data_IF_537182634153
#
_entry.id   IF_537182634153
#
_cell.length_a   1.000
_cell.length_b   1.000
_cell.length_c   1.000
_cell.angle_alpha   90.00
_cell.angle_beta   90.00
_cell.angle_gamma   90.00
#
_symmetry.space_group_name_H-M   'P 1'
#
loop_
_entity.id
_entity.type
_entity.pdbx_description
1 polymer ?
#
# COMPACT_ATOMS: atom_id res chain seq x y z
N UNK A 1 -21.75 -38.34 35.73
CA UNK A 1 -20.40 -37.54 36.34
C UNK A 1 -20.49 -36.46 35.66
N UNK A 2 -20.99 -35.24 35.95
CA UNK A 2 -20.98 -33.65 35.66
C UNK A 2 -19.88 -32.72 36.35
N UNK A 3 -18.84 -32.39 35.36
CA UNK A 3 -18.02 -31.83 36.08
C UNK A 3 -17.90 -30.68 35.87
N UNK A 4 -18.89 -29.69 36.72
CA UNK A 4 -18.87 -28.28 37.13
C UNK A 4 -17.31 -27.57 37.33
N UNK A 5 -17.15 -26.92 36.18
CA UNK A 5 -15.45 -26.07 35.85
C UNK A 5 -16.22 -25.02 36.59
N UNK A 6 -15.75 -24.31 37.55
CA UNK A 6 -16.03 -23.24 37.94
C UNK A 6 -14.76 -22.06 37.78
N UNK A 7 -15.20 -21.84 36.48
CA UNK A 7 -14.55 -20.44 36.03
C UNK A 7 -14.12 -19.37 37.11
N UNK A 8 -13.38 -19.28 37.61
CA UNK A 8 -12.71 -17.98 38.71
C UNK A 8 -12.61 -16.79 37.62
N UNK A 9 -13.53 -16.22 37.56
CA UNK A 9 -13.25 -14.47 36.91
C UNK A 9 -12.76 -13.41 38.29
N UNK A 10 -11.17 -13.75 37.59
CA UNK A 10 -10.44 -12.84 38.63
C UNK A 10 -10.02 -11.09 37.61
N UNK A 11 -11.36 -10.53 38.27
CA UNK A 11 -11.28 -9.30 38.06
C UNK A 11 -10.22 -8.66 38.38
N UNK A 12 -8.95 -7.59 37.52
CA UNK A 12 -8.15 -7.31 37.82
C UNK A 12 -8.59 -5.83 37.65
N UNK A 13 -9.22 -5.29 38.80
CA UNK A 13 -9.49 -3.71 38.94
C UNK A 13 -7.95 -2.95 39.18
N UNK A 14 -7.31 -2.78 37.76
CA UNK A 14 -6.71 -1.82 37.46
C UNK A 14 -6.65 -0.37 37.93
N UNK A 15 -5.45 -0.32 38.89
CA UNK A 15 -5.38 0.89 39.38
C UNK A 15 -4.94 1.77 38.77
N UNK A 16 -5.71 2.79 37.92
CA UNK A 16 -5.03 3.70 36.71
C UNK A 16 -4.72 5.39 37.79
N UNK A 17 -3.25 5.18 37.72
CA UNK A 17 -2.47 5.87 38.12
C UNK A 17 -2.88 7.53 37.60
N UNK A 18 -2.74 8.60 38.26
CA UNK A 18 -2.83 9.64 36.96
C UNK A 18 -1.27 10.41 36.69
N UNK A 19 -1.06 10.38 35.41
CA UNK A 19 -0.27 10.39 35.25
C UNK A 19 0.01 11.90 35.33
N UNK A 20 1.05 12.36 36.09
CA UNK A 20 1.79 13.53 36.38
C UNK A 20 2.46 14.44 35.35
N UNK A 21 1.82 15.29 35.13
CA UNK A 21 2.02 16.27 33.80
C UNK A 21 3.78 16.70 34.40
N UNK A 22 4.52 16.55 33.50
CA UNK A 22 5.75 16.98 33.45
C UNK A 22 6.13 18.15 32.68
N UNK A 23 6.86 19.67 33.18
CA UNK A 23 6.92 20.74 32.37
C UNK A 23 7.73 19.81 31.52
N UNK A 24 7.73 20.01 30.25
CA UNK A 24 8.50 19.71 28.83
C UNK A 24 9.76 21.09 28.84
N UNK A 25 10.85 20.63 29.45
CA UNK A 25 11.90 21.40 29.73
C UNK A 25 12.35 21.74 28.11
N UNK A 26 12.62 22.81 27.79
CA UNK A 26 12.81 23.53 26.34
C UNK A 26 14.30 23.31 25.89
N UNK A 27 14.59 21.60 25.18
CA UNK A 27 15.75 21.79 24.54
C UNK A 27 16.18 22.78 24.06
N UNK A 28 17.37 23.31 24.02
CA UNK A 28 17.78 24.69 23.96
C UNK A 28 18.37 24.10 21.92
N UNK A 29 18.25 24.67 21.01
CA UNK A 29 18.58 24.12 19.79
C UNK A 29 20.14 24.31 19.54
N UNK A 30 20.01 23.02 19.19
CA UNK A 30 22.29 22.81 18.99
C UNK A 30 22.55 24.03 17.88
N UNK A 31 23.42 24.67 17.77
CA UNK A 31 23.52 25.53 16.68
C UNK A 31 24.20 25.12 15.74
N UNK A 32 23.62 25.66 14.27
CA UNK A 32 24.45 25.06 13.20
C UNK A 32 25.67 24.82 13.45
N UNK A 33 26.25 23.62 12.94
CA UNK A 33 27.80 23.64 12.76
C UNK A 33 28.03 24.66 11.56
N UNK A 34 29.65 24.81 11.54
CA UNK A 34 29.97 25.67 10.39
C UNK A 34 30.14 24.10 9.25
N UNK A 35 29.62 24.65 7.59
CA UNK A 35 29.66 23.56 6.70
C UNK A 35 31.24 23.95 6.12
N UNK A 36 31.80 22.43 6.25
CA UNK A 36 33.11 22.25 6.24
C UNK A 36 33.09 22.14 4.68
N UNK A 37 33.35 22.89 3.88
CA UNK A 37 33.34 22.48 1.87
C UNK A 37 34.73 21.39 2.01
N UNK A 38 33.67 20.47 1.46
CA UNK A 38 34.06 19.46 1.15
C UNK A 38 35.44 19.45 -0.47
N UNK A 39 37.16 19.30 0.33
CA UNK A 39 37.69 19.44 -0.60
C UNK A 39 37.71 18.34 -1.47
N UNK A 40 37.59 18.40 -3.07
CA UNK A 40 37.53 17.76 -4.00
C UNK A 40 38.70 16.44 -3.69
N UNK A 41 38.47 15.22 -3.17
CA UNK A 41 39.84 14.23 -2.72
C UNK A 41 39.93 14.00 -4.14
N UNK A 42 40.75 14.43 -4.98
CA UNK A 42 41.26 13.68 -6.02
C UNK A 42 42.38 12.51 -5.95
N UNK A 43 41.84 11.29 -5.27
CA UNK A 43 42.55 10.46 -5.48
C UNK A 43 41.87 9.10 -5.78
N UNK A 44 41.11 9.06 -6.81
CA UNK A 44 40.99 7.63 -7.03
C UNK A 44 42.27 6.36 -7.33
N UNK A 45 42.38 5.69 -6.73
CA UNK A 45 43.27 4.64 -6.96
C UNK A 45 42.52 3.59 -8.24
N UNK A 46 44.01 3.55 -9.03
CA UNK A 46 43.37 3.06 -10.22
C UNK A 46 43.14 1.88 -10.03
N UNK A 47 41.78 0.85 -10.86
CA UNK A 47 41.63 -0.42 -10.35
C UNK A 47 42.30 -1.28 -10.85
N UNK A 48 42.73 -1.90 -10.06
CA UNK A 48 43.90 -2.75 -10.96
C UNK A 48 43.14 -4.05 -11.82
N UNK A 49 43.65 -4.48 -12.96
CA UNK A 49 43.02 -4.94 -14.22
C UNK A 49 42.57 -6.49 -13.56
N UNK A 50 41.24 -6.40 -13.93
CA UNK A 50 41.34 -7.72 -13.56
C UNK A 50 41.46 -9.07 -14.69
N UNK A 51 42.37 -9.74 -13.84
CA UNK A 51 42.86 -10.96 -14.72
C UNK A 51 41.73 -11.69 -15.87
N UNK A 52 42.27 -12.24 -16.81
CA UNK A 52 41.73 -12.33 -17.80
C UNK A 52 40.76 -13.74 -17.71
N UNK A 53 39.71 -14.26 -17.12
CA UNK A 53 39.38 -15.43 -16.78
C UNK A 53 38.54 -15.66 -18.55
N UNK A 54 38.92 -16.86 -18.81
CA UNK A 54 38.48 -17.66 -20.06
C UNK A 54 37.04 -17.78 -19.39
N UNK A 55 36.22 -17.17 -20.25
CA UNK A 55 34.88 -17.76 -20.48
C UNK A 55 34.92 -18.87 -20.72
N UNK A 56 33.92 -19.48 -19.48
CA UNK A 56 33.80 -20.85 -19.06
C UNK A 56 32.64 -21.33 -20.33
N UNK A 57 32.53 -22.44 -20.94
CA UNK A 57 31.61 -22.43 -21.59
C UNK A 57 30.11 -22.27 -21.02
N UNK A 58 29.14 -21.99 -22.13
CA UNK A 58 28.33 -21.71 -21.57
C UNK A 58 27.07 -23.11 -21.78
N UNK A 59 26.79 -23.14 -19.97
CA UNK A 59 25.95 -23.82 -19.96
C UNK A 59 24.18 -23.68 -20.38
N UNK A 60 23.92 -24.59 -21.12
CA UNK A 60 22.54 -24.13 -22.23
C UNK A 60 21.67 -24.49 -21.25
N UNK A 61 21.43 -23.04 -20.52
CA UNK A 61 20.14 -23.97 -19.67
C UNK A 61 18.95 -23.72 -20.83
N UNK A 62 17.51 -24.44 -20.87
CA UNK A 62 16.34 -24.65 -21.17
C UNK A 62 16.12 -23.31 -20.97
N UNK A 63 15.04 -22.35 -22.41
CA UNK A 63 14.38 -21.52 -21.92
C UNK A 63 12.97 -22.06 -20.84
N UNK A 64 12.76 -21.47 -20.20
CA UNK A 64 11.85 -21.67 -19.41
C UNK A 64 10.57 -21.43 -19.85
N UNK A 65 9.31 -22.44 -19.44
CA UNK A 65 8.04 -22.47 -19.97
C UNK A 65 7.78 -20.99 -20.22
N UNK A 66 6.87 -20.67 -21.20
CA UNK A 66 6.23 -19.88 -21.22
C UNK A 66 4.68 -19.31 -20.35
N UNK A 67 4.88 -18.65 -19.68
CA UNK A 67 3.49 -18.85 -18.75
C UNK A 67 2.31 -18.37 -19.67
N UNK A 68 0.82 -19.70 -19.62
CA UNK A 68 0.21 -19.81 -20.48
C UNK A 68 -0.49 -18.40 -20.61
N UNK A 69 -1.00 -18.22 -22.00
CA UNK A 69 -1.59 -17.22 -22.46
C UNK A 69 -3.04 -16.29 -21.42
N UNK A 70 -2.82 -15.43 -20.60
CA UNK A 70 -4.30 -15.12 -19.78
C UNK A 70 -5.25 -15.25 -20.60
N UNK A 71 -6.40 -15.58 -20.06
CA UNK A 71 -7.23 -15.56 -21.01
C UNK A 71 -8.21 -14.16 -21.18
N UNK A 72 -8.51 -13.28 -22.40
CA UNK A 72 -9.12 -12.19 -22.26
C UNK A 72 -9.82 -11.58 -20.95
N UNK A 73 -9.75 -10.61 -20.90
CA UNK A 73 -10.64 -9.87 -20.01
C UNK A 73 -11.80 -9.60 -20.99
N UNK A 74 -13.11 -10.07 -19.57
CA UNK A 74 -14.45 -9.56 -20.38
C UNK A 74 -14.47 -8.18 -21.00
N UNK A 75 -15.02 -7.83 -22.37
CA UNK A 75 -15.28 -6.83 -22.80
C UNK A 75 -16.18 -5.61 -22.39
N UNK A 76 -16.17 -4.64 -22.04
CA UNK A 76 -16.85 -3.61 -21.08
C UNK A 76 -18.21 -3.55 -22.07
N UNK A 77 -19.20 -3.88 -22.01
CA UNK A 77 -20.78 -3.57 -22.78
C UNK A 77 -20.88 -2.35 -22.34
N UNK A 78 -20.31 -1.66 -23.66
CA UNK A 78 -21.10 -0.23 -24.53
C UNK A 78 -22.86 -0.15 -23.72
N UNK A 79 -23.05 0.75 -22.88
CA UNK A 79 -24.76 0.98 -23.36
C UNK A 79 -24.69 2.49 -24.04
N UNK A 80 -25.38 2.24 -25.26
CA UNK A 80 -25.84 3.17 -26.09
C UNK A 80 -27.00 3.85 -25.65
N UNK A 81 -27.23 4.89 -24.93
CA UNK A 81 -28.31 5.44 -24.62
C UNK A 81 -28.50 7.06 -25.28
N UNK A 82 -28.98 6.64 -26.39
CA UNK A 82 -29.34 7.92 -26.45
C UNK A 82 -30.85 8.34 -26.84
N UNK A 83 -31.05 9.20 -26.26
CA UNK A 83 -32.17 9.97 -25.65
C UNK A 83 -32.33 10.69 -26.87
N UNK A 84 -33.57 10.42 -27.53
CA UNK A 84 -34.04 11.41 -28.27
C UNK A 84 -34.80 12.56 -27.92
N UNK A 85 -34.32 13.72 -28.20
CA UNK A 85 -35.47 14.88 -27.78
C UNK A 85 -36.46 15.41 -28.28
N UNK A 86 -37.50 15.10 -28.45
CA UNK A 86 -38.76 15.50 -29.69
C UNK A 86 -39.20 16.71 -28.83
N UNK A 87 -39.18 17.45 -30.00
CA UNK A 87 -39.52 18.90 -30.07
C UNK A 87 -41.02 18.61 -30.07
N UNK A 88 -41.66 20.00 -29.95
CA UNK A 88 -42.65 20.47 -30.01
C UNK A 88 -44.10 20.04 -28.71
N UNK A 89 -44.43 20.51 -28.14
CA UNK A 89 -46.06 21.50 -28.53
C UNK A 89 -45.89 22.12 -27.87
N UNK A 90 -46.18 23.70 -28.31
CA UNK A 90 -46.07 25.06 -27.94
C UNK A 90 -47.87 24.75 -27.54
N UNK A 91 -48.11 25.39 -26.00
CA UNK A 91 -49.54 25.39 -25.69
C UNK A 91 -49.17 26.93 -24.95
N UNK A 92 -48.93 27.89 -25.87
CA UNK A 92 -49.56 29.09 -25.06
C UNK A 92 -51.08 29.46 -24.96
N UNK A 93 -51.44 29.88 -23.61
CA UNK A 93 -52.84 30.67 -23.30
C UNK A 93 -53.29 29.98 -22.64
N UNK A 94 -53.75 30.35 -21.75
CA UNK A 94 -54.81 29.83 -20.62
C UNK A 94 -54.55 30.10 -18.58
N UNK A 95 -54.91 31.55 -18.16
CA UNK A 95 -54.43 31.63 -17.02
C UNK A 95 -55.00 30.33 -15.78
N UNK A 96 -54.18 30.02 -14.83
CA UNK A 96 -54.34 29.37 -13.72
C UNK A 96 -53.68 29.24 -12.54
N UNK A 97 -53.55 30.28 -12.17
CA UNK A 97 -52.83 29.74 -10.59
C UNK A 97 -53.10 28.75 -9.87
N UNK A 98 -52.61 27.66 -10.07
CA UNK A 98 -52.42 26.67 -9.38
C UNK A 98 -51.28 26.37 -8.86
N UNK A 99 -50.74 26.72 -8.06
CA UNK A 99 -49.72 26.18 -7.16
C UNK A 99 -49.67 24.81 -6.60
N UNK A 100 -49.83 23.49 -7.14
CA UNK A 100 -49.49 22.32 -7.34
C UNK A 100 -47.99 22.28 -7.26
N UNK A 101 -47.65 22.69 -6.06
CA UNK A 101 -46.33 22.20 -5.95
C UNK A 101 -46.05 20.72 -5.82
N UNK A 102 -46.25 19.71 -6.89
CA UNK A 102 -45.58 18.56 -6.83
C UNK A 102 -45.75 17.62 -8.16
N UNK A 103 -44.28 17.71 -9.04
CA UNK A 103 -43.69 16.63 -9.68
C UNK A 103 -42.42 16.81 -9.30
N UNK A 104 -42.36 15.36 -8.62
CA UNK A 104 -40.73 15.46 -8.10
C UNK A 104 -39.54 14.84 -9.54
N UNK A 105 -38.91 15.04 -9.68
CA UNK A 105 -37.79 15.33 -10.86
C UNK A 105 -36.94 14.83 -9.33
N UNK A 106 -36.99 14.19 -8.38
CA UNK A 106 -36.22 13.28 -8.01
C UNK A 106 -35.94 11.83 -8.47
N UNK A 107 -34.79 11.92 -9.95
CA UNK A 107 -34.14 11.29 -10.41
C UNK A 107 -33.23 10.78 -9.62
N UNK A 108 -33.59 10.23 -8.34
CA UNK A 108 -33.06 8.84 -7.36
C UNK A 108 -31.53 8.83 -8.61
N UNK A 109 -30.82 8.99 -8.67
CA UNK A 109 -29.25 8.69 -8.69
C UNK A 109 -29.52 7.59 -7.52
N UNK A 110 -29.88 6.10 -7.55
CA UNK A 110 -29.30 4.69 -6.85
C UNK A 110 -28.12 5.39 -6.49
N UNK A 111 -27.27 6.02 -6.44
CA UNK A 111 -25.61 6.27 -5.92
C UNK A 111 -25.75 5.08 -4.99
N UNK A 112 -25.01 4.33 -4.65
CA UNK A 112 -24.86 3.05 -4.28
C UNK A 112 -24.25 4.07 -3.23
N UNK A 113 -24.56 3.38 -2.02
CA UNK A 113 -23.56 4.10 -0.70
C UNK A 113 -22.93 3.51 -0.63
N UNK A 114 -21.66 2.89 -1.69
CA UNK A 114 -20.06 3.18 -2.17
C UNK A 114 -20.43 4.34 -2.28
N UNK A 115 -18.63 4.60 -1.71
CA UNK A 115 -17.40 6.19 -1.10
C UNK A 115 -17.72 5.91 -2.91
N UNK A 116 -16.38 6.75 -2.82
CA UNK A 116 -15.53 7.07 -4.43
C UNK A 116 -15.01 5.79 -4.98
N UNK A 117 -15.04 4.16 -4.30
CA UNK A 117 -14.34 3.33 -4.87
C UNK A 117 -15.65 2.30 -4.04
N UNK A 118 -15.77 1.08 -5.56
CA UNK A 118 -16.28 0.19 -5.24
C UNK A 118 -16.04 -0.82 -4.21
N UNK A 119 -16.71 -1.29 -3.45
CA UNK A 119 -16.11 -2.42 -2.42
C UNK A 119 -15.39 -3.82 -2.93
N UNK A 120 -14.55 -4.61 -2.42
CA UNK A 120 -13.62 -3.89 -0.91
C UNK A 120 -12.88 -2.59 -1.46
N UNK A 121 -13.03 -2.07 -2.26
CA UNK A 121 -11.10 -1.56 -2.49
C UNK A 121 -11.80 0.14 -1.48
N UNK A 122 -10.84 0.50 -1.45
CA UNK A 122 -10.46 1.93 -0.69
C UNK A 122 -9.57 2.94 -1.27
N UNK A 123 -10.29 4.14 -1.38
CA UNK A 123 -10.09 5.36 -2.00
C UNK A 123 -8.67 5.82 -0.77
N UNK A 124 -7.84 6.17 -1.61
CA UNK A 124 -6.23 6.69 -1.03
C UNK A 124 -5.76 7.31 -2.08
N UNK A 125 -5.14 8.50 -1.45
CA UNK A 125 -5.05 9.78 -1.93
C UNK A 125 -3.61 9.21 -2.44
N UNK A 126 -3.34 10.06 -3.70
CA UNK A 126 -2.33 9.63 -4.83
C UNK A 126 -1.43 11.04 -4.78
N UNK A 127 -0.04 10.37 -4.16
CA UNK A 127 0.82 11.36 -3.81
C UNK A 127 1.49 12.14 -5.05
N UNK A 128 1.89 13.02 -4.74
CA UNK A 128 2.31 14.52 -5.86
C UNK A 128 1.04 14.47 -6.77
N UNK A 129 -0.43 14.50 -6.65
CA UNK A 129 -1.39 14.79 -7.53
C UNK A 129 -0.84 16.40 -7.06
N UNK A 130 -1.43 16.55 -8.38
CA UNK A 130 -1.82 18.31 -8.36
C UNK A 130 -3.03 18.61 -7.70
N UNK A 131 -4.13 18.02 -8.07
CA UNK A 131 -5.42 17.87 -7.58
C UNK A 131 -5.77 17.14 -5.97
N UNK A 132 -5.98 18.07 -4.76
CA UNK A 132 -6.66 17.47 -4.07
C UNK A 132 -7.67 16.36 -3.73
N UNK A 133 -8.25 16.26 -4.58
CA UNK A 133 -9.33 15.35 -4.65
C UNK A 133 -9.18 13.76 -5.81
N UNK A 134 -7.34 13.77 -5.96
CA UNK A 134 -6.88 12.36 -6.60
C UNK A 134 -6.91 11.51 -5.75
N UNK A 135 -7.81 10.39 -6.14
CA UNK A 135 -7.37 9.05 -5.05
C UNK A 135 -7.51 7.92 -6.38
N UNK A 136 -6.90 7.22 -5.72
CA UNK A 136 -6.52 5.75 -6.75
C UNK A 136 -7.48 4.74 -5.61
N UNK A 137 -7.79 3.67 -6.13
CA UNK A 137 -8.65 2.60 -5.64
C UNK A 137 -7.75 1.51 -5.52
N UNK A 138 -7.92 1.10 -4.16
CA UNK A 138 -6.30 -0.28 -3.80
C UNK A 138 -7.22 -0.87 -3.17
N UNK A 139 -6.70 -2.34 -3.01
CA UNK A 139 -7.15 -3.24 -1.89
C UNK A 139 -5.98 -3.29 -1.01
N UNK A 140 -6.47 -2.56 0.15
CA UNK A 140 -5.96 -2.40 1.60
C UNK A 140 -5.29 -4.24 2.18
N UNK A 141 -6.50 -5.07 1.40
CA UNK A 141 -5.62 -6.47 2.10
C UNK A 141 -5.04 -7.34 1.54
N UNK A 142 -4.84 -7.00 0.42
CA UNK A 142 -4.40 -8.40 -0.63
C UNK A 142 -2.75 -7.23 -1.53
N UNK A 143 -3.23 -5.53 -1.88
CA UNK A 143 -2.01 -5.08 -2.54
C UNK A 143 -0.67 -4.79 -1.83
N UNK A 144 0.10 -5.49 -2.25
CA UNK A 144 1.47 -5.54 -1.92
C UNK A 144 2.17 -3.78 -1.51
N UNK A 145 1.67 -2.81 -2.39
CA UNK A 145 2.51 -1.80 -2.28
C UNK A 145 1.38 -0.58 -1.38
N UNK A 146 -0.26 -0.96 -0.94
CA UNK A 146 -1.31 -0.68 -0.10
C UNK A 146 -1.15 -1.61 1.24
N UNK A 147 -0.30 -2.80 1.34
CA UNK A 147 -0.91 -2.82 2.54
C UNK A 147 -0.92 -2.48 4.16
N UNK A 148 -2.53 -2.64 4.41
CA UNK A 148 -2.88 -2.52 5.57
C UNK A 148 -3.11 -1.35 5.83
N UNK A 149 -2.77 -0.10 4.55
CA UNK A 149 -2.98 1.33 4.22
C UNK A 149 -2.44 1.91 3.38
N UNK A 150 -2.44 3.56 3.11
CA UNK A 150 -2.60 4.26 2.11
C UNK A 150 -1.10 4.63 2.10
N UNK A 151 -0.41 4.17 0.60
CA UNK A 151 0.85 4.52 0.65
C UNK A 151 1.43 5.61 0.66
N UNK A 152 0.15 6.89 0.44
CA UNK A 152 0.61 8.37 0.84
C UNK A 152 1.36 8.90 1.70
N UNK A 153 1.31 8.47 3.09
CA UNK A 153 1.35 8.97 4.64
C UNK A 153 3.19 8.42 4.70
N UNK A 154 3.69 7.20 4.53
CA UNK A 154 4.69 6.36 5.03
C UNK A 154 4.90 5.72 3.82
N UNK A 155 6.48 4.71 4.49
CA UNK A 155 6.77 3.33 3.71
C UNK A 155 6.23 2.16 3.97
N UNK A 156 5.72 2.43 5.19
CA UNK A 156 5.20 1.00 6.11
C UNK A 156 3.98 0.18 5.30
N UNK A 157 2.93 0.66 4.49
CA UNK A 157 2.58 -0.01 3.86
C UNK A 157 2.55 -0.83 2.65
N UNK A 158 3.97 -0.65 2.37
CA UNK A 158 4.46 -0.99 1.40
C UNK A 158 5.67 -2.47 1.00
N UNK A 159 5.20 -3.59 1.60
CA UNK A 159 5.36 -4.58 1.57
C UNK A 159 6.70 -5.01 1.10
N UNK A 160 7.41 -4.33 0.04
CA UNK A 160 7.86 -4.79 -1.23
C UNK A 160 8.81 -3.67 -0.76
N UNK A 161 8.79 -3.03 -0.16
CA UNK A 161 10.27 -2.14 0.98
C UNK A 161 10.41 -2.95 1.87
N UNK A 162 10.77 -3.89 2.25
CA UNK A 162 11.12 -4.61 3.45
C UNK A 162 12.71 -5.20 2.74
N UNK A 163 13.19 -4.70 3.55
CA UNK A 163 14.83 -4.97 3.54
C UNK A 163 15.04 -6.65 3.38
N UNK A 164 16.08 -6.77 2.56
CA UNK A 164 16.54 -8.35 2.51
C UNK A 164 15.31 -9.54 1.98
N UNK A 165 14.24 -9.28 2.17
CA UNK A 165 13.21 -10.26 1.73
C UNK A 165 13.06 -10.05 0.42
N UNK A 166 13.03 -11.49 -0.08
CA UNK A 166 13.23 -11.89 -1.73
C UNK A 166 11.10 -12.40 -2.16
N UNK A 167 10.88 -12.72 -0.77
CA UNK A 167 8.94 -12.93 -1.78
C UNK A 167 8.40 -12.26 -0.23
N UNK A 168 7.88 -11.33 -0.68
CA UNK A 168 6.39 -11.21 0.27
C UNK A 168 5.07 -10.99 0.14
N UNK A 169 3.74 -11.27 1.04
CA UNK A 169 2.75 -11.28 0.54
C UNK A 169 2.43 -10.32 1.74
N UNK A 170 1.01 -9.71 1.47
CA UNK A 170 -0.17 -9.03 1.91
C UNK A 170 -1.06 -9.71 2.51
N UNK A 171 -0.95 -10.29 3.33
CA UNK A 171 -2.18 -11.06 4.02
C UNK A 171 -3.27 -10.71 4.93
N UNK A 172 -4.26 -10.33 4.58
CA UNK A 172 -5.51 -9.75 5.67
C UNK A 172 -4.74 -8.16 5.97
N UNK A 173 -4.27 -7.45 5.13
CA UNK A 173 -3.70 -6.22 5.23
C UNK A 173 -2.87 -6.15 6.24
N UNK A 174 -1.68 -7.53 6.64
CA UNK A 174 0.05 -7.52 6.92
C UNK A 174 0.72 -8.04 6.06
N UNK A 175 1.80 -7.19 5.96
CA UNK A 175 2.85 -7.64 5.32
C UNK A 175 3.37 -8.87 6.13
N UNK A 176 3.71 -9.86 5.27
CA UNK A 176 4.09 -11.50 5.62
C UNK A 176 5.33 -11.61 4.82
N UNK A 177 6.59 -12.01 5.52
CA UNK A 177 7.83 -12.10 4.41
C UNK A 177 7.85 -13.48 4.67
N UNK A 178 7.89 -14.44 3.17
CA UNK A 178 8.29 -15.84 2.68
C UNK A 178 9.07 -16.40 2.89
N UNK A 179 9.95 -15.55 1.95
CA UNK A 179 11.49 -15.77 1.98
C UNK A 179 12.34 -14.73 1.80
N UNK A 180 14.01 -15.06 2.49
CA UNK A 180 14.64 -13.56 2.72
C UNK A 180 15.98 -14.02 1.66
N UNK A 181 17.08 -13.08 1.35
CA UNK A 181 17.89 -13.47 0.56
C UNK A 181 18.80 -14.28 1.48
N UNK A 182 20.07 -14.44 0.43
CA UNK A 182 21.14 -15.54 0.79
C UNK A 182 21.84 -14.64 2.37
N UNK A 183 22.01 -15.44 3.56
CA UNK A 183 22.90 -14.62 4.78
C UNK A 183 21.80 -14.11 5.43
N UNK A 184 20.45 -14.34 5.18
CA UNK A 184 18.96 -13.58 5.96
C UNK A 184 18.32 -14.94 6.61
N UNK A 185 17.22 -15.03 7.44
CA UNK A 185 16.50 -16.16 7.72
C UNK A 185 15.18 -14.36 8.21
N UNK A 186 13.75 -15.18 8.15
CA UNK A 186 12.54 -14.93 8.08
C UNK A 186 12.57 -14.80 9.25
N UNK A 187 12.46 -13.34 10.14
CA UNK A 187 11.96 -13.34 11.78
C UNK A 187 10.97 -14.06 12.21
N UNK A 188 10.72 -14.66 13.63
CA UNK A 188 9.89 -15.46 14.08
C UNK A 188 8.09 -14.50 14.16
N UNK A 189 8.21 -13.20 13.71
CA UNK A 189 7.08 -12.86 13.39
C UNK A 189 6.75 -12.59 11.78
N UNK A 190 7.39 -12.75 11.15
CA UNK A 190 7.79 -12.91 9.83
C UNK A 190 7.49 -11.54 8.92
N UNK A 191 7.61 -10.83 10.04
CA UNK A 191 7.62 -9.29 9.42
C UNK A 191 9.03 -8.97 9.12
N UNK A 192 9.78 -9.50 9.36
CA UNK A 192 11.62 -8.88 8.46
C UNK A 192 12.30 -9.66 8.33
N UNK A 193 13.63 -9.93 7.70
CA UNK A 193 14.53 -10.71 7.55
C UNK A 193 15.56 -10.12 8.08
N UNK A 194 16.49 -11.34 8.83
CA UNK A 194 17.22 -11.01 10.07
C UNK A 194 18.67 -11.10 9.32
N UNK A 195 19.43 -11.09 9.79
CA UNK A 195 21.50 -11.80 9.09
C UNK A 195 21.39 -13.31 9.85
N UNK A 196 21.96 -14.51 9.42
CA UNK A 196 21.95 -15.59 10.52
C UNK A 196 23.30 -15.13 10.92
N UNK A 197 23.31 -15.52 12.39
CA UNK A 197 24.68 -15.48 13.02
C UNK A 197 25.52 -16.71 12.37
N UNK A 198 26.57 -16.19 11.88
CA UNK A 198 27.84 -17.49 11.82
C UNK A 198 27.86 -17.42 10.36
N UNK A 199 27.06 -17.02 9.26
CA UNK A 199 27.96 -17.02 7.78
C UNK A 199 29.11 -16.16 8.02
N UNK A 200 30.28 -16.28 8.60
CA UNK A 200 31.26 -15.26 8.05
C UNK A 200 31.62 -16.06 6.22
N UNK A 201 31.00 -15.13 5.13
CA UNK A 201 31.40 -15.52 4.22
C UNK A 201 33.05 -15.50 4.02
N UNK A 202 33.10 -16.86 3.95
CA UNK A 202 34.98 -16.82 3.96
C UNK A 202 35.17 -16.09 2.23
N UNK A 203 36.01 -14.59 2.42
CA UNK A 203 35.62 -14.17 0.81
C UNK A 203 36.51 -14.40 -0.65
N UNK A 204 36.56 -15.96 -0.59
CA UNK A 204 37.23 -16.74 -1.71
C UNK A 204 36.70 -17.44 -2.30
N UNK A 205 35.38 -17.53 -2.80
CA UNK A 205 34.90 -17.98 -4.72
C UNK A 205 34.08 -17.21 -5.14
#
# INVERSE_FOLDING_TARGET
>A
MRILVLTTLAIFVGVVAPVDSMPRARAARPSPRPSQRLRPSAHWPARPALPNTKRAPQHWSPPSPRPSPRPPAPSPKHHHGYGKRSEGEQNILGGGVVIDASHEDQKKKQGSPEGPCPEPLTACPVRGAVDVDAFECVDLWADLSSCGGCPADDIVHDCAAIAHARAVECVAGHCEVRLCNEGYAVAPQQDACVPVRGVTRDPTT
#
